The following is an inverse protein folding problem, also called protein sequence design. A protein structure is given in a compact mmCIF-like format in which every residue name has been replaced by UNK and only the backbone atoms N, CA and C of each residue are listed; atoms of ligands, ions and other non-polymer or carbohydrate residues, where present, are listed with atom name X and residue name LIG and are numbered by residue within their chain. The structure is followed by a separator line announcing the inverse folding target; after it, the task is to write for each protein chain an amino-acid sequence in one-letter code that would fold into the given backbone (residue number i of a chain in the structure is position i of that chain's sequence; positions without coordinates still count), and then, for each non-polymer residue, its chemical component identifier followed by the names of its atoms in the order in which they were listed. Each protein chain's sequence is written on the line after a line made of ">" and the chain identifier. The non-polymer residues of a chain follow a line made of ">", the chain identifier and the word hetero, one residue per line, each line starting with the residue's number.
data_IF_947819218934
#
_entry.id   IF_947819218934
#
_cell.length_a   1.000
_cell.length_b   1.000
_cell.length_c   1.000
_cell.angle_alpha   90.00
_cell.angle_beta   90.00
_cell.angle_gamma   90.00
#
_symmetry.space_group_name_H-M   'P 1'
#
loop_
_entity.id
_entity.type
_entity.pdbx_description
1 polymer ?
#
# COMPACT_ATOMS: atom_id res chain seq x y z
N UNK A 1 3.66 -6.31 -14.35
CA UNK A 1 3.48 -6.48 -13.04
C UNK A 1 2.10 -6.90 -12.71
N UNK A 2 1.70 -7.92 -11.86
CA UNK A 2 0.13 -7.53 -10.98
C UNK A 2 0.71 -7.42 -9.59
N UNK A 3 0.33 -6.65 -8.86
CA UNK A 3 -0.07 -5.97 -7.27
C UNK A 3 -0.94 -6.52 -6.75
N UNK A 4 -1.01 -6.96 -6.03
CA UNK A 4 -2.08 -7.42 -5.10
C UNK A 4 -1.96 -7.17 -3.64
N UNK A 5 -2.83 -6.38 -3.66
CA UNK A 5 -3.64 -6.12 -2.55
C UNK A 5 -4.52 -6.64 -1.77
N UNK A 6 -4.65 -6.52 0.07
CA UNK A 6 -5.47 -7.05 1.05
C UNK A 6 -6.77 -6.15 1.15
N UNK A 7 -8.28 -6.99 0.97
CA UNK A 7 -9.55 -6.13 1.34
C UNK A 7 -9.43 -6.48 3.10
N UNK A 8 -8.29 -6.69 3.69
CA UNK A 8 -8.50 -7.10 5.26
C UNK A 8 -7.13 -7.34 6.07
N UNK A 9 -6.60 -6.67 6.64
CA UNK A 9 -5.38 -6.87 7.51
C UNK A 9 -5.87 -7.05 9.25
N UNK A 10 -5.70 -8.03 9.99
CA UNK A 10 -5.67 -8.08 11.48
C UNK A 10 -7.46 -7.82 11.42
N UNK A 11 -8.15 -8.60 10.50
CA UNK A 11 -9.60 -8.77 10.84
C UNK A 11 -10.26 -7.11 10.57
N UNK A 12 -9.81 -5.97 9.97
CA UNK A 12 -9.90 -4.85 9.78
C UNK A 12 -9.84 -4.59 8.29
N UNK A 13 -11.18 -3.90 7.29
CA UNK A 13 -10.91 -3.17 6.00
C UNK A 13 -9.66 -2.56 5.84
N UNK A 14 -9.36 -2.69 4.76
CA UNK A 14 -7.99 -1.69 4.31
C UNK A 14 -8.33 -0.66 3.79
N UNK A 15 -9.54 -1.03 2.97
CA UNK A 15 -9.67 0.69 2.19
C UNK A 15 -8.70 0.67 0.87
N UNK A 16 -8.05 -0.14 0.65
CA UNK A 16 -6.89 0.08 -0.33
C UNK A 16 -7.31 0.18 -1.88
N UNK A 17 -8.49 0.00 -2.24
CA UNK A 17 -9.53 -0.04 -3.46
C UNK A 17 -9.33 1.46 -3.26
N UNK A 18 -10.07 2.28 -2.73
CA UNK A 18 -10.22 3.84 -2.83
C UNK A 18 -9.53 4.49 -1.78
N UNK A 19 -8.34 4.39 -1.17
CA UNK A 19 -6.98 4.96 -1.22
C UNK A 19 -6.50 4.72 -2.34
N UNK A 20 -5.80 4.11 -3.48
CA UNK A 20 -5.14 3.80 -4.23
C UNK A 20 -5.81 4.25 -5.18
N UNK A 21 -7.25 4.52 -5.51
CA UNK A 21 -7.69 5.17 -6.86
C UNK A 21 -7.66 6.56 -6.12
N UNK A 22 -7.79 6.90 -5.34
CA UNK A 22 -7.51 8.58 -4.75
C UNK A 22 -5.87 8.92 -4.65
N UNK A 23 -4.94 8.01 -4.34
CA UNK A 23 -3.49 8.00 -5.06
C UNK A 23 -3.51 8.67 -6.22
N UNK A 24 -3.94 7.65 -7.30
CA UNK A 24 -3.12 7.32 -8.77
C UNK A 24 -4.27 8.42 -9.56
N UNK A 25 -5.63 8.98 -8.72
CA UNK A 25 -6.12 10.43 -9.46
C UNK A 25 -5.57 11.68 -8.54
N UNK A 26 -4.71 11.86 -7.86
CA UNK A 26 -3.98 12.83 -7.14
C UNK A 26 -3.61 13.79 -8.51
N UNK A 27 -4.28 14.69 -8.69
CA UNK A 27 -3.73 15.71 -9.62
C UNK A 27 -3.78 15.42 -11.06
N UNK A 28 -4.79 14.39 -11.32
CA UNK A 28 -5.65 14.24 -12.39
C UNK A 28 -6.81 15.12 -13.06
N UNK A 29 -6.70 15.22 -14.15
CA UNK A 29 -8.11 15.64 -15.02
C UNK A 29 -9.59 15.22 -14.33
N UNK A 30 -10.49 15.83 -14.11
CA UNK A 30 -11.67 15.30 -14.00
C UNK A 30 -12.46 14.10 -14.78
N UNK A 31 -12.31 14.24 -16.01
CA UNK A 31 -13.00 13.09 -16.83
C UNK A 31 -12.00 12.15 -16.48
N UNK A 32 -11.09 11.61 -16.11
CA UNK A 32 -10.61 10.49 -15.92
C UNK A 32 -10.82 9.80 -14.47
N UNK A 33 -11.51 10.95 -13.59
CA UNK A 33 -11.63 10.09 -12.34
C UNK A 33 -13.17 9.74 -12.27
N UNK A 34 -14.15 10.00 -13.53
CA UNK A 34 -15.08 9.56 -13.58
C UNK A 34 -15.23 8.02 -14.61
N UNK A 35 -14.39 7.89 -15.21
CA UNK A 35 -14.17 6.59 -15.89
C UNK A 35 -13.24 5.62 -15.04
N UNK A 36 -12.82 6.01 -14.28
CA UNK A 36 -12.07 4.91 -13.25
C UNK A 36 -13.07 4.33 -12.15
N UNK A 37 -13.87 5.26 -11.55
CA UNK A 37 -15.11 5.30 -10.93
C UNK A 37 -15.94 3.90 -11.46
N UNK A 38 -16.53 4.26 -12.28
CA UNK A 38 -17.34 3.26 -13.29
C UNK A 38 -17.14 1.53 -13.45
N UNK A 39 -15.42 1.46 -13.23
CA UNK A 39 -14.74 0.21 -12.81
C UNK A 39 -14.77 -0.77 -11.75
N UNK A 40 -15.05 0.15 -10.96
CA UNK A 40 -14.19 0.09 -9.61
C UNK A 40 -15.57 -0.92 -8.56
N UNK A 41 -16.89 -0.72 -9.37
CA UNK A 41 -18.34 -0.93 -8.44
C UNK A 41 -18.47 -1.74 -7.31
N UNK A 42 -17.43 -3.54 -7.48
CA UNK A 42 -18.49 -4.47 -6.79
C UNK A 42 -17.28 -4.21 -5.47
N UNK A 43 -16.58 -3.51 -5.03
CA UNK A 43 -15.76 -3.37 -3.98
C UNK A 43 -15.41 -1.96 -3.46
N UNK A 44 -16.06 -1.19 -3.91
CA UNK A 44 -15.33 0.49 -3.84
C UNK A 44 -16.71 1.24 -2.81
N UNK A 45 -16.12 1.77 -1.63
CA UNK A 45 -17.02 2.28 -0.79
C UNK A 45 -16.78 4.15 -0.98
N UNK A 46 -18.12 4.55 -1.83
CA UNK A 46 -18.06 6.14 -2.17
C UNK A 46 -17.60 7.32 -0.76
N UNK A 47 -17.74 6.75 0.41
CA UNK A 47 -18.04 7.90 1.38
C UNK A 47 -16.35 7.50 2.39
N UNK A 48 -15.89 6.01 2.43
CA UNK A 48 -14.59 6.01 2.46
C UNK A 48 -14.07 6.77 1.14
N UNK A 49 -13.94 6.91 -0.09
CA UNK A 49 -13.33 7.32 -0.75
C UNK A 49 -13.11 9.01 -0.46
N UNK A 50 -14.46 9.35 -0.09
CA UNK A 50 -14.30 10.78 0.08
C UNK A 50 -13.52 11.52 1.01
N UNK A 51 -13.63 10.67 1.98
CA UNK A 51 -12.63 11.00 3.20
C UNK A 51 -11.30 10.44 3.80
N UNK A 52 -10.88 9.24 3.09
CA UNK A 52 -9.68 8.94 3.26
C UNK A 52 -8.70 9.66 2.74
N UNK A 53 -7.48 9.30 3.34
CA UNK A 53 -5.88 9.42 2.82
C UNK A 53 -5.51 8.73 1.28
N UNK A 54 -5.02 9.47 0.56
CA UNK A 54 -4.43 8.68 -0.46
C UNK A 54 -3.46 7.61 -0.27
N UNK A 55 -3.27 6.29 -0.87
CA UNK A 55 -2.00 5.90 -0.61
C UNK A 55 -1.36 6.05 -2.38
N UNK A 56 -0.05 6.39 -1.85
CA UNK A 56 0.50 7.09 -3.03
C UNK A 56 2.16 6.17 -3.42
N UNK A 57 2.11 5.21 -2.43
CA UNK A 57 3.45 4.31 -3.12
C UNK A 57 2.98 2.50 -2.36
N UNK A 58 3.65 1.86 -2.11
CA UNK A 58 3.73 0.26 -1.80
C UNK A 58 4.94 0.13 -1.96
N UNK A 59 5.47 -0.58 -0.61
CA UNK A 59 6.55 -1.32 -0.14
C UNK A 59 6.30 -3.14 -0.87
N UNK A 60 7.52 -3.20 -1.94
CA UNK A 60 7.60 -4.47 -2.48
C UNK A 60 8.81 -5.39 -2.26
N UNK A 61 8.83 -6.52 -2.33
CA UNK A 61 9.58 -7.52 -1.88
C UNK A 61 11.37 -6.99 -2.71
N UNK A 62 12.43 -6.74 -2.34
CA UNK A 62 13.59 -6.22 -3.02
C UNK A 62 13.82 -7.01 -4.09
N UNK A 63 13.43 -8.44 -4.08
CA UNK A 63 13.70 -9.30 -4.73
C UNK A 63 12.99 -9.76 -6.32
N UNK A 64 11.80 -8.49 -6.26
CA UNK A 64 10.76 -8.65 -7.12
C UNK A 64 11.40 -7.48 -8.19
N UNK A 65 11.63 -8.02 -9.27
CA UNK A 65 12.09 -7.51 -10.98
C UNK A 65 11.29 -6.83 -11.34
N UNK A 66 11.17 -5.54 -11.80
CA UNK A 66 10.94 -4.80 -12.30
C UNK A 66 11.25 -3.95 -13.07
N UNK A 67 10.84 -3.24 -14.59
CA UNK A 67 11.55 -2.12 -15.05
C UNK A 67 10.86 -1.02 -15.03
N UNK A 68 11.93 0.08 -14.81
CA UNK A 68 10.96 1.44 -15.10
C UNK A 68 10.21 1.07 -16.20
N UNK A 69 8.76 2.22 -15.96
CA UNK A 69 7.95 1.92 -16.85
C UNK A 69 7.13 1.10 -17.39
N UNK A 70 7.23 0.11 -16.90
CA UNK A 70 6.74 -1.34 -16.79
C UNK A 70 5.27 -1.00 -15.70
N UNK A 71 3.84 -1.10 -16.39
CA UNK A 71 2.88 -1.58 -15.88
C UNK A 71 2.01 -2.34 -14.83
N UNK A 72 2.08 -1.68 -14.13
CA UNK A 72 1.07 -2.06 -12.63
C UNK A 72 -0.37 -2.49 -12.99
N UNK A 73 -1.04 -4.13 -13.06
CA UNK A 73 -2.24 -4.12 -12.73
C UNK A 73 -2.69 -4.22 -11.07
N UNK A 74 -3.46 -3.49 -10.70
CA UNK A 74 -3.64 -3.92 -9.13
C UNK A 74 -4.71 -4.57 -9.11
N UNK A 75 -4.84 -5.19 -8.25
CA UNK A 75 -5.67 -6.38 -7.74
C UNK A 75 -5.83 -6.23 -6.60
N UNK A 76 -7.02 -6.48 -5.70
CA UNK A 76 -7.22 -6.93 -4.67
C UNK A 76 -7.81 -8.43 -4.11
N UNK A 77 -7.55 -8.60 -3.30
CA UNK A 77 -7.61 -10.05 -2.58
C UNK A 77 -8.97 -9.95 -1.45
N UNK A 78 -9.87 -10.43 -2.09
CA UNK A 78 -10.83 -10.75 -1.16
C UNK A 78 -10.73 -11.10 0.11
N UNK A 79 -10.35 -11.22 1.26
CA UNK A 79 -10.18 -11.95 2.32
C UNK A 79 -11.71 -11.80 3.02
N UNK A 80 -11.91 -13.40 3.19
CA UNK A 80 -13.17 -13.19 4.11
C UNK A 80 -12.77 -14.50 5.22
N UNK A 81 -13.64 -14.02 6.63
CA UNK A 81 -13.41 -15.21 7.76
C UNK A 81 -14.58 -16.54 7.50
N UNK A 82 -14.36 -17.57 7.03
CA UNK A 82 -15.11 -18.64 7.44
C UNK A 82 -14.83 -19.49 8.22
N UNK A 83 -15.61 -19.99 9.29
CA UNK A 83 -15.30 -21.02 10.17
C UNK A 83 -14.11 -20.99 11.12
N UNK A 84 -13.58 -19.56 10.73
CA UNK A 84 -12.87 -18.93 11.65
C UNK A 84 -11.41 -18.70 11.11
N UNK A 85 -11.55 -19.60 9.73
CA UNK A 85 -10.15 -19.42 8.86
C UNK A 85 -10.28 -18.28 8.17
N UNK A 86 -9.57 -17.36 7.78
CA UNK A 86 -9.19 -16.11 6.86
C UNK A 86 -8.79 -17.05 5.49
N UNK A 87 -9.44 -16.72 4.29
CA UNK A 87 -9.20 -17.58 3.45
C UNK A 87 -9.93 -16.26 2.00
N UNK A 88 -8.64 -16.14 0.94
CA UNK A 88 -9.02 -15.69 0.09
C UNK A 88 -10.40 -16.44 -0.98
N UNK A 89 -11.23 -15.51 -1.42
CA UNK A 89 -12.28 -15.70 -2.06
C UNK A 89 -12.23 -15.06 -3.60
N UNK A 90 -11.70 -13.83 -3.44
CA UNK A 90 -11.81 -13.55 -5.16
C UNK A 90 -10.73 -12.50 -5.20
N UNK A 91 -10.04 -13.15 -6.84
CA UNK A 91 -8.93 -11.58 -7.22
C UNK A 91 -9.46 -10.44 -7.71
N UNK A 92 -9.91 -9.27 -7.36
CA UNK A 92 -11.20 -8.33 -8.23
C UNK A 92 -9.79 -6.83 -8.73
N UNK A 93 -9.99 -6.94 -10.40
CA UNK A 93 -9.32 -5.73 -10.58
C UNK A 93 -9.51 -4.26 -10.19
N UNK A 94 -8.63 -3.74 -9.46
CA UNK A 94 -9.27 -1.90 -8.49
C UNK A 94 -9.01 -1.00 -9.59
N UNK A 95 -8.53 -1.04 -10.83
CA UNK A 95 -8.07 0.20 -11.37
C UNK A 95 -7.45 -0.24 -13.11
N UNK A 96 -7.29 0.30 -13.45
CA UNK A 96 -6.51 0.21 -14.65
C UNK A 96 -4.93 0.12 -14.74
N UNK A 97 -4.58 -0.65 -15.69
CA UNK A 97 -3.09 -0.43 -15.45
C UNK A 97 -2.31 0.71 -15.53
N UNK A 98 -1.56 1.22 -14.64
CA UNK A 98 -0.71 2.50 -14.34
C UNK A 98 0.79 1.93 -14.21
N UNK A 99 1.42 3.06 -14.32
CA UNK A 99 2.81 3.34 -14.72
C UNK A 99 3.62 3.69 -13.16
N UNK A 100 4.56 2.93 -12.87
CA UNK A 100 5.32 3.55 -11.62
C UNK A 100 6.40 4.13 -12.34
N UNK A 101 6.26 5.23 -11.22
CA UNK A 101 7.31 6.91 -11.91
C UNK A 101 8.71 6.54 -11.52
N UNK A 102 8.85 5.98 -10.03
CA UNK A 102 10.28 5.39 -9.49
C UNK A 102 10.40 4.38 -8.71
N UNK A 103 11.30 4.37 -7.96
CA UNK A 103 11.38 3.34 -6.89
C UNK A 103 12.38 4.23 -5.89
N UNK A 104 12.11 3.91 -4.20
CA UNK A 104 13.22 4.33 -3.85
C UNK A 104 13.31 2.71 -2.69
N UNK A 105 14.75 2.75 -2.25
CA UNK A 105 15.14 1.98 -1.34
C UNK A 105 14.51 2.04 0.05
N UNK A 106 13.69 0.69 0.71
CA UNK A 106 13.26 0.43 1.87
C UNK A 106 13.85 -0.53 3.04
N UNK A 107 14.16 0.49 4.10
CA UNK A 107 14.86 -0.44 5.45
C UNK A 107 13.88 -0.35 6.58
N UNK A 108 13.31 -1.81 6.46
CA UNK A 108 12.33 -1.53 8.30
C UNK A 108 12.81 -2.35 8.69
N UNK A 109 13.36 -1.90 9.79
CA UNK A 109 14.14 -2.56 11.30
C UNK A 109 12.97 -2.82 12.15
N UNK A 110 13.23 -3.60 12.70
CA UNK A 110 12.37 -4.07 14.04
C UNK A 110 13.30 -4.14 15.05
N UNK A 111 12.85 -3.38 16.52
CA UNK A 111 13.15 -3.23 17.44
C UNK A 111 12.31 -4.01 18.45
N UNK A 112 13.12 -4.15 20.20
CA UNK A 112 11.91 -4.91 21.03
C UNK A 112 10.63 -3.93 20.90
N UNK A 113 10.53 -2.95 20.63
CA UNK A 113 9.37 -1.91 21.04
C UNK A 113 8.56 -1.30 19.92
N UNK A 114 10.23 -1.05 18.74
CA UNK A 114 9.19 -0.01 17.70
C UNK A 114 9.95 -0.78 16.68
N UNK A 115 9.10 0.27 15.30
CA UNK A 115 9.95 -0.24 13.70
C UNK A 115 10.52 1.02 13.69
N UNK A 116 11.51 0.82 13.19
CA UNK A 116 12.35 1.84 12.07
C UNK A 116 12.05 1.36 10.67
N UNK A 117 11.95 2.65 10.13
CA UNK A 117 11.85 3.10 8.75
C UNK A 117 13.22 3.82 8.19
N UNK A 118 13.99 3.63 7.56
CA UNK A 118 14.70 4.41 6.06
C UNK A 118 14.32 4.05 5.10
N UNK A 119 14.43 5.58 4.15
CA UNK A 119 14.06 5.45 2.73
C UNK A 119 15.03 5.88 1.68
N UNK A 120 16.00 5.46 1.68
CA UNK A 120 16.99 5.81 0.75
C UNK A 120 18.52 6.07 1.82
N UNK A 121 18.52 5.44 2.91
CA UNK A 121 19.25 5.47 4.12
C UNK A 121 18.80 6.74 4.95
N UNK A 122 17.79 7.44 4.55
CA UNK A 122 17.45 8.55 5.65
C UNK A 122 16.36 7.79 6.22
N UNK A 123 16.55 8.22 7.83
CA UNK A 123 15.84 7.51 8.99
C UNK A 123 14.45 8.54 9.12
N UNK A 124 13.53 7.72 9.07
CA UNK A 124 11.98 8.75 9.77
C UNK A 124 12.11 8.80 11.42
N UNK A 125 12.62 9.47 12.12
CA UNK A 125 13.08 10.47 13.34
C UNK A 125 11.89 10.52 14.03
N UNK A 126 10.79 11.59 13.32
CA UNK A 126 9.62 11.83 14.21
C UNK A 126 8.77 11.61 14.03
N UNK A 127 7.46 11.11 15.10
CA UNK A 127 6.02 10.73 14.72
C UNK A 127 5.40 11.28 13.60
N UNK A 128 5.25 12.74 13.47
CA UNK A 128 4.66 12.70 12.36
C UNK A 128 4.81 12.28 10.65
N UNK A 129 6.25 12.37 10.83
CA UNK A 129 7.11 11.52 9.63
C UNK A 129 6.62 10.39 9.12
N UNK A 130 6.86 9.45 10.24
CA UNK A 130 6.41 8.09 10.88
C UNK A 130 4.72 7.62 10.19
N UNK A 131 4.14 8.61 10.76
CA UNK A 131 2.61 8.64 10.46
C UNK A 131 1.81 8.73 9.16
N UNK A 132 2.95 9.93 8.35
CA UNK A 132 2.45 10.41 7.07
C UNK A 132 3.21 9.15 6.62
N UNK A 133 3.99 8.64 7.11
CA UNK A 133 4.88 7.25 5.93
C UNK A 133 3.97 6.26 6.02
N UNK A 134 3.11 5.59 7.25
CA UNK A 134 2.30 4.81 7.35
C UNK A 134 0.81 5.26 6.42
N UNK A 135 0.34 6.43 6.72
CA UNK A 135 -0.93 7.00 5.16
C UNK A 135 -0.63 6.93 3.79
N UNK A 136 0.31 7.43 3.80
CA UNK A 136 0.80 6.99 1.88
C UNK A 136 0.89 5.58 1.76
N UNK A 137 1.47 4.73 2.78
CA UNK A 137 1.56 3.27 2.37
C UNK A 137 -0.12 2.71 2.29
N UNK A 138 -1.48 3.87 2.71
CA UNK A 138 -2.60 3.47 2.51
C UNK A 138 -3.02 3.01 4.33
N UNK A 139 -2.22 3.17 5.10
CA UNK A 139 -2.76 2.68 6.73
C UNK A 139 -3.19 3.94 7.47
N UNK A 140 -4.23 3.56 8.44
CA UNK A 140 -4.98 4.56 8.80
C UNK A 140 -4.46 5.41 10.55
N UNK A 141 -3.34 4.58 10.96
CA UNK A 141 -2.75 4.66 12.05
C UNK A 141 -1.22 3.96 11.51
N UNK A 142 -0.15 4.54 12.39
CA UNK A 142 1.26 3.74 12.62
C UNK A 142 1.04 2.57 13.32
N UNK A 143 0.07 2.45 14.13
CA UNK A 143 -0.31 0.90 14.53
C UNK A 143 -0.56 -0.12 14.00
N UNK A 144 -1.27 0.30 13.04
CA UNK A 144 -1.68 -0.60 11.96
C UNK A 144 -0.91 -0.94 10.88
N UNK A 145 0.14 0.28 10.62
CA UNK A 145 1.29 -0.15 9.88
C UNK A 145 2.44 -1.44 10.36
N UNK A 146 2.46 -0.60 12.24
CA UNK A 146 3.68 -1.66 12.54
C UNK A 146 2.99 -3.22 13.04
N UNK A 147 1.81 -3.50 13.16
CA UNK A 147 0.92 -4.28 13.86
C UNK A 147 1.26 -5.05 12.22
N UNK A 148 1.25 -4.96 10.91
CA UNK A 148 1.10 -5.76 10.01
C UNK A 148 2.91 -5.68 9.68
N UNK A 149 3.66 -4.70 9.40
CA UNK A 149 5.20 -4.89 9.10
C UNK A 149 5.85 -5.53 9.99
N UNK A 150 5.82 -5.31 11.36
CA UNK A 150 6.59 -5.76 12.04
C UNK A 150 6.98 -7.75 12.34
N UNK A 151 5.58 -8.24 12.13
CA UNK A 151 6.16 -10.00 11.95
C UNK A 151 6.72 -9.95 10.64
N UNK A 152 6.99 -9.16 9.63
CA UNK A 152 7.65 -9.70 8.31
C UNK A 152 9.22 -9.30 8.80
N UNK A 153 9.30 -7.37 9.43
CA UNK A 153 10.64 -8.07 9.51
C UNK A 153 11.17 -8.91 10.51
N UNK A 154 10.57 -9.46 11.80
CA UNK A 154 11.16 -10.07 12.52
C UNK A 154 11.15 -11.62 12.22
N UNK A 155 10.67 -11.91 10.87
CA UNK A 155 11.00 -13.08 10.16
C UNK A 155 12.26 -13.23 9.34
N UNK A 156 12.59 -11.67 8.68
CA UNK A 156 14.20 -11.49 8.39
C UNK A 156 15.01 -11.54 9.14
N UNK A 157 16.60 -11.91 8.34
CA UNK A 157 17.76 -11.64 9.30
C UNK A 157 18.16 -10.25 9.95
N UNK A 158 18.15 -10.71 11.33
CA UNK A 158 18.61 -9.58 12.07
C UNK A 158 17.39 -8.28 12.35
N UNK A 159 15.80 -9.18 12.04
CA UNK A 159 14.89 -8.42 12.22
C UNK A 159 14.88 -7.56 11.03
N UNK A 160 15.81 -7.13 10.20
CA UNK A 160 15.86 -6.51 8.98
C UNK A 160 14.89 -6.81 8.09
N UNK A 161 13.55 -6.36 7.34
CA UNK A 161 13.21 -6.09 5.93
C UNK A 161 13.74 -5.72 5.15
N UNK A 162 14.39 -5.69 4.14
CA UNK A 162 14.57 -5.05 2.96
C UNK A 162 13.58 -4.83 1.48
N UNK A 163 13.10 -3.53 1.56
CA UNK A 163 12.40 -3.68 -0.15
C UNK A 163 12.61 -2.76 -1.00
N UNK A 164 11.71 -2.56 -1.56
CA UNK A 164 11.47 -1.43 -2.43
C UNK A 164 10.24 -0.32 -2.55
N UNK A 165 9.93 0.81 -2.11
CA UNK A 165 8.82 1.88 -2.49
C UNK A 165 8.72 1.94 -3.67
N UNK A 166 7.97 1.40 -4.53
CA UNK A 166 7.67 2.28 -5.69
C UNK A 166 6.30 3.21 -5.25
N UNK A 167 6.85 4.47 -6.35
CA UNK A 167 5.62 5.12 -6.10
C UNK A 167 4.51 5.02 -7.41
N UNK A 168 3.08 5.81 -7.00
CA UNK A 168 2.81 5.91 -8.27
C UNK A 168 2.30 7.46 -8.46
N UNK A 169 2.62 8.08 -7.97
CA UNK A 169 2.98 9.77 -8.00
C UNK A 169 4.01 10.18 -7.83
N UNK A 170 4.25 11.16 -8.38
CA UNK A 170 5.91 12.02 -8.65
C UNK A 170 6.22 12.35 -6.78
N UNK A 171 5.61 12.16 -5.63
CA UNK A 171 5.59 12.51 -4.39
C UNK A 171 6.89 11.02 -3.81
N UNK A 172 8.18 11.60 -3.59
CA UNK A 172 9.13 11.11 -2.86
C UNK A 172 10.14 11.44 -2.07
N UNK A 173 10.21 10.79 -0.59
CA UNK A 173 10.64 11.05 0.46
C UNK A 173 12.21 11.13 0.46
#
# INVERSE_FOLDING_TARGET
>A
MVLNFLSQINDKPTYFAEKLTKGLLQNKDIQLREQMIDRVRVLFDADVYACCAPKIHEIIDFNLYFEPHEYIVPTIAVIRKKMGELKCYEMVHISRPFKINGYQNVIIEADKTNLQISVNGRKSYDKAASLKFAVNEGFDTWADFSDYWRPKAEKCRDNIYFGRMIHFTDFRY
#
